data_IF_092566514007
#
_entry.id   IF_092566514007
#
_cell.length_a   1.000
_cell.length_b   1.000
_cell.length_c   1.000
_cell.angle_alpha   90.00
_cell.angle_beta   90.00
_cell.angle_gamma   90.00
#
_symmetry.space_group_name_H-M   'P 1'
#
loop_
_entity.id
_entity.type
_entity.pdbx_description
1 polymer ?
#
# COMPACT_ATOMS: atom_id res chain seq x y z
N UNK A 1 32.99 39.69 -64.31
CA UNK A 1 33.30 38.83 -63.12
C UNK A 1 32.81 39.14 -62.06
N UNK A 2 32.28 40.13 -61.61
CA UNK A 2 32.24 40.85 -60.30
C UNK A 2 30.92 40.03 -59.63
N UNK A 3 29.74 40.41 -60.70
CA UNK A 3 28.44 40.18 -60.52
C UNK A 3 27.89 38.62 -59.63
N UNK A 4 29.01 38.07 -60.51
CA UNK A 4 28.59 36.53 -60.20
C UNK A 4 28.73 35.76 -58.67
N UNK A 5 29.70 36.42 -57.89
CA UNK A 5 30.22 36.68 -56.15
C UNK A 5 28.99 37.01 -55.63
N UNK A 6 28.03 38.30 -55.89
CA UNK A 6 27.48 38.96 -54.84
C UNK A 6 25.92 38.54 -54.86
N UNK A 7 25.37 38.01 -56.11
CA UNK A 7 24.53 36.92 -56.27
C UNK A 7 24.47 35.05 -55.09
N UNK A 8 25.64 35.03 -55.26
CA UNK A 8 26.13 33.67 -54.25
C UNK A 8 26.07 34.19 -52.96
N UNK A 9 26.63 35.28 -52.82
CA UNK A 9 26.92 35.68 -51.23
C UNK A 9 25.47 35.99 -50.40
N UNK A 10 24.69 36.44 -51.29
CA UNK A 10 23.12 36.71 -50.95
C UNK A 10 22.23 35.66 -51.44
N UNK A 11 22.20 34.61 -51.94
CA UNK A 11 21.47 33.12 -51.81
C UNK A 11 21.96 32.33 -50.63
N UNK A 12 22.97 32.77 -50.25
CA UNK A 12 23.99 31.62 -48.66
C UNK A 12 23.04 32.35 -47.45
N UNK A 13 22.82 33.69 -47.35
CA UNK A 13 22.31 34.59 -46.22
C UNK A 13 20.91 34.48 -46.38
N UNK A 14 20.39 34.27 -47.49
CA UNK A 14 19.07 33.78 -47.23
C UNK A 14 18.35 32.61 -47.11
N UNK A 15 19.07 31.54 -47.33
CA UNK A 15 19.32 29.88 -47.02
C UNK A 15 19.47 29.59 -45.49
N UNK A 16 20.41 30.64 -44.98
CA UNK A 16 20.29 30.53 -43.66
C UNK A 16 19.59 31.12 -42.78
N UNK A 17 18.98 32.17 -43.16
CA UNK A 17 17.94 32.74 -42.27
C UNK A 17 16.16 31.86 -42.26
N UNK A 18 16.39 30.71 -42.85
CA UNK A 18 15.12 30.33 -43.31
C UNK A 18 15.12 28.76 -42.10
N UNK A 19 16.67 28.38 -42.41
CA UNK A 19 17.02 27.51 -41.37
C UNK A 19 17.17 27.42 -39.30
N UNK A 20 16.59 28.47 -39.18
CA UNK A 20 17.01 28.75 -37.16
C UNK A 20 15.30 28.64 -37.02
N UNK A 21 14.08 28.82 -37.51
CA UNK A 21 12.79 28.62 -37.24
C UNK A 21 12.42 27.04 -37.06
N UNK A 22 12.96 26.18 -37.69
CA UNK A 22 13.09 25.01 -37.97
C UNK A 22 13.42 24.37 -36.57
N UNK A 23 14.73 24.67 -36.31
CA UNK A 23 14.86 23.96 -35.24
C UNK A 23 14.44 24.65 -33.73
N UNK A 24 13.91 25.46 -33.67
CA UNK A 24 13.05 25.74 -32.34
C UNK A 24 11.79 25.10 -31.96
N UNK A 25 11.27 24.73 -33.14
CA UNK A 25 10.12 24.41 -33.03
C UNK A 25 10.57 22.84 -32.43
N UNK A 26 11.52 21.98 -32.97
CA UNK A 26 11.98 20.79 -32.41
C UNK A 26 12.20 20.90 -31.04
N UNK A 27 12.74 21.85 -30.35
CA UNK A 27 12.46 21.84 -28.80
C UNK A 27 11.20 21.73 -27.37
N UNK A 28 10.65 21.63 -28.25
CA UNK A 28 9.23 22.26 -27.49
C UNK A 28 7.97 21.36 -27.14
N UNK A 29 8.70 19.66 -27.13
CA UNK A 29 7.35 18.77 -26.87
C UNK A 29 8.62 17.55 -26.25
N UNK A 30 9.11 17.86 -25.34
CA UNK A 30 9.14 16.38 -23.79
C UNK A 30 7.94 17.04 -23.18
N UNK A 31 6.67 16.81 -23.25
CA UNK A 31 5.69 16.22 -22.60
C UNK A 31 6.16 15.40 -21.38
N UNK A 32 6.41 15.77 -20.37
CA UNK A 32 6.24 14.30 -19.04
C UNK A 32 5.23 13.70 -19.56
N UNK A 33 5.20 12.76 -19.69
CA UNK A 33 3.64 11.54 -19.57
C UNK A 33 3.70 11.58 -18.49
N UNK A 34 2.79 12.56 -17.48
CA UNK A 34 2.50 12.37 -16.38
C UNK A 34 1.60 10.96 -16.59
N UNK A 35 2.34 9.69 -16.14
CA UNK A 35 1.22 8.63 -16.11
C UNK A 35 -0.10 9.25 -15.53
N UNK A 36 -1.09 8.46 -16.10
CA UNK A 36 -2.65 8.78 -15.55
C UNK A 36 -2.51 8.52 -14.24
N UNK A 37 -2.96 8.83 -13.23
CA UNK A 37 -3.68 9.09 -12.15
C UNK A 37 -3.97 6.96 -11.71
N UNK A 38 -3.57 6.41 -10.88
CA UNK A 38 -3.80 5.06 -10.86
C UNK A 38 -5.11 4.92 -10.79
N UNK A 39 -5.99 4.13 -11.57
CA UNK A 39 -7.00 3.58 -11.51
C UNK A 39 -7.33 2.99 -10.57
N UNK A 40 -7.89 3.36 -9.10
CA UNK A 40 -7.99 2.09 -8.18
C UNK A 40 -7.40 1.96 -6.74
N UNK A 41 -8.09 1.01 -5.85
CA UNK A 41 -6.82 1.00 -5.07
C UNK A 41 -6.65 -0.99 -4.78
N UNK A 42 -5.20 -1.14 -4.32
CA UNK A 42 -4.99 -2.33 -4.30
C UNK A 42 -5.16 -2.53 -2.90
N UNK A 43 -6.26 -3.36 -2.17
CA UNK A 43 -6.34 -3.41 -0.78
C UNK A 43 -5.42 -4.81 -0.18
N UNK A 44 -4.66 -4.82 0.43
CA UNK A 44 -3.98 -6.66 0.99
C UNK A 44 -4.48 -6.53 2.32
N UNK A 45 -4.86 -7.47 2.87
CA UNK A 45 -5.30 -7.36 4.39
C UNK A 45 -4.65 -9.09 4.65
N UNK A 46 -3.36 -8.81 5.76
CA UNK A 46 -2.97 -10.07 6.21
C UNK A 46 -3.69 -10.23 7.49
N UNK A 47 -4.08 -11.54 8.31
CA UNK A 47 -4.66 -11.74 9.25
C UNK A 47 -3.98 -12.71 9.77
N UNK A 48 -3.93 -12.39 11.13
CA UNK A 48 -3.10 -13.38 12.08
C UNK A 48 -3.83 -14.58 12.80
N UNK A 49 -3.67 -16.03 12.59
CA UNK A 49 -4.31 -16.97 13.13
C UNK A 49 -3.65 -17.76 14.14
N UNK A 50 -2.73 -16.92 14.51
CA UNK A 50 -1.75 -17.30 15.74
C UNK A 50 -2.62 -18.01 16.97
N UNK A 51 -1.89 -18.68 18.02
CA UNK A 51 -2.65 -18.93 19.31
C UNK A 51 -2.78 -17.46 20.36
N UNK A 52 -2.23 -16.44 19.91
CA UNK A 52 -1.43 -15.09 20.56
C UNK A 52 -3.60 -14.49 20.18
N UNK A 53 -3.55 -14.19 18.77
CA UNK A 53 -4.66 -13.51 18.64
C UNK A 53 -6.32 -14.40 18.83
N UNK A 54 -6.82 -13.79 19.39
CA UNK A 54 -7.97 -15.11 20.59
C UNK A 54 -8.58 -14.78 19.47
N UNK A 55 -9.94 -15.61 19.61
CA UNK A 55 -10.96 -16.09 19.13
C UNK A 55 -12.38 -14.67 19.20
N UNK A 56 -11.99 -13.66 20.44
CA UNK A 56 -12.14 -12.43 20.26
C UNK A 56 -11.78 -11.03 19.29
N UNK A 57 -10.73 -11.11 19.14
CA UNK A 57 -9.82 -10.02 17.72
C UNK A 57 -10.27 -10.56 16.48
N UNK A 58 -10.56 -12.13 16.23
CA UNK A 58 -10.81 -12.76 14.75
C UNK A 58 -12.22 -11.86 15.00
N UNK A 59 -13.33 -12.11 15.47
CA UNK A 59 -14.42 -11.40 15.64
C UNK A 59 -14.35 -9.98 15.02
N UNK A 60 -13.40 -9.21 15.80
CA UNK A 60 -13.57 -7.78 15.35
C UNK A 60 -12.69 -7.74 14.32
N UNK A 61 -11.79 -7.78 13.79
CA UNK A 61 -11.30 -8.27 12.39
C UNK A 61 -12.44 -8.46 11.36
N UNK A 62 -12.93 -9.59 10.99
CA UNK A 62 -14.19 -10.21 10.28
C UNK A 62 -15.01 -8.51 10.21
N UNK A 63 -15.46 -8.15 11.49
CA UNK A 63 -16.65 -6.88 11.83
C UNK A 63 -15.78 -5.90 11.23
N UNK A 64 -14.31 -5.70 11.18
CA UNK A 64 -13.78 -3.95 10.45
C UNK A 64 -14.03 -4.58 8.57
N UNK A 65 -13.64 -5.69 8.82
CA UNK A 65 -13.67 -6.31 7.09
C UNK A 65 -15.02 -6.04 6.78
N UNK A 66 -16.16 -6.67 6.96
CA UNK A 66 -17.48 -5.93 6.66
C UNK A 66 -18.00 -5.01 6.67
N UNK A 67 -17.56 -4.19 8.04
CA UNK A 67 -18.45 -2.98 7.85
C UNK A 67 -17.50 -1.56 7.56
N UNK A 68 -16.26 -1.63 7.49
CA UNK A 68 -15.57 -0.42 7.09
C UNK A 68 -14.77 -0.42 6.05
N UNK A 69 -14.05 -1.90 5.68
CA UNK A 69 -13.30 -1.88 4.26
C UNK A 69 -13.98 -2.29 3.51
N UNK A 70 -14.63 -3.52 3.08
CA UNK A 70 -15.74 -3.67 2.16
C UNK A 70 -16.67 -2.61 1.32
N UNK A 71 -17.32 -1.98 2.30
CA UNK A 71 -17.96 -0.96 1.76
C UNK A 71 -17.38 0.17 1.50
N UNK A 72 -16.33 0.39 1.46
CA UNK A 72 -15.07 1.90 1.11
C UNK A 72 -14.87 1.33 -0.47
N UNK A 73 -14.48 -0.23 -0.43
CA UNK A 73 -13.90 -0.72 -2.12
C UNK A 73 -14.72 0.07 -2.96
N UNK A 74 -13.96 0.89 -3.96
CA UNK A 74 -14.76 1.19 -5.14
C UNK A 74 -14.65 0.45 -6.38
N UNK A 75 -14.67 0.84 -7.71
CA UNK A 75 -14.74 0.30 -8.84
C UNK A 75 -13.01 0.33 -9.53
N UNK A 76 -13.09 -0.59 -9.67
CA UNK A 76 -11.48 -0.99 -10.13
C UNK A 76 -10.32 -1.16 -8.97
N UNK A 77 -10.82 -1.06 -7.52
CA UNK A 77 -10.58 -1.52 -6.55
C UNK A 77 -10.21 -3.83 -6.42
N UNK A 78 -8.93 -3.53 -6.19
CA UNK A 78 -8.36 -5.18 -5.62
C UNK A 78 -8.43 -5.26 -4.11
N UNK A 79 -9.38 -6.68 -3.75
CA UNK A 79 -8.98 -6.97 -2.26
C UNK A 79 -8.92 -8.54 -2.06
N UNK A 80 -7.47 -8.49 -1.32
CA UNK A 80 -7.12 -9.57 -1.27
C UNK A 80 -7.21 -9.71 0.24
N UNK A 81 -7.04 -11.29 0.77
CA UNK A 81 -7.38 -11.25 2.51
C UNK A 81 -6.58 -12.72 2.41
N UNK A 82 -5.30 -12.53 3.04
CA UNK A 82 -4.35 -13.94 3.69
C UNK A 82 -3.82 -13.87 4.66
N UNK A 83 -3.54 -15.22 5.18
CA UNK A 83 -3.01 -15.95 6.94
C UNK A 83 -1.85 -15.10 6.90
N UNK A 84 -1.65 -14.51 7.92
CA UNK A 84 -0.15 -14.66 8.98
C UNK A 84 -0.09 -16.14 9.41
N UNK A 85 1.01 -16.85 8.91
CA UNK A 85 1.26 -17.93 9.65
C UNK A 85 2.73 -18.57 9.01
N UNK A 86 3.10 -19.49 9.67
CA UNK A 86 5.17 -19.93 9.65
C UNK A 86 5.01 -20.30 7.84
N UNK A 87 4.40 -20.47 7.04
CA UNK A 87 4.34 -20.93 6.10
C UNK A 87 4.29 -19.78 4.22
N UNK A 88 4.16 -18.61 5.15
CA UNK A 88 3.49 -17.52 4.48
C UNK A 88 3.91 -17.32 2.96
N UNK A 89 5.75 -17.72 2.83
CA UNK A 89 6.17 -17.45 1.73
C UNK A 89 6.21 -18.74 0.81
N UNK A 90 6.12 -20.14 1.32
CA UNK A 90 6.34 -20.74 0.60
C UNK A 90 5.08 -21.96 0.37
N UNK A 91 3.79 -21.52 0.86
CA UNK A 91 2.68 -22.29 1.04
C UNK A 91 1.73 -21.00 0.31
N UNK A 92 1.61 -20.06 -0.13
CA UNK A 92 0.73 -18.94 -0.39
C UNK A 92 -0.05 -19.42 -0.98
N UNK A 93 -1.82 -18.99 -0.17
CA UNK A 93 -2.84 -18.81 -0.95
C UNK A 93 -3.25 -18.46 -0.06
N UNK A 94 -4.30 -16.89 -1.19
CA UNK A 94 -5.67 -16.16 -0.91
C UNK A 94 -6.47 -16.97 -0.13
N UNK A 95 -6.98 -16.34 1.15
CA UNK A 95 -8.29 -16.89 1.59
C UNK A 95 -9.21 -16.39 0.98
N UNK A 96 -9.22 -15.00 0.66
CA UNK A 96 -10.05 -14.27 -0.41
C UNK A 96 -9.39 -13.39 -1.49
N UNK A 97 -9.83 -13.69 -2.57
CA UNK A 97 -9.31 -12.25 -3.63
C UNK A 97 -10.63 -12.29 -4.61
N UNK A 98 -11.04 -10.54 -4.73
CA UNK A 98 -11.16 -10.40 -5.88
C UNK A 98 -10.58 -8.79 -7.00
N UNK A 99 -10.91 -9.02 -7.89
CA UNK A 99 -10.72 -7.35 -8.46
C UNK A 99 -12.28 -7.02 -8.78
N UNK A 100 -12.79 -5.73 -8.26
CA UNK A 100 -13.72 -5.21 -8.36
C UNK A 100 -14.01 -4.59 -10.20
N UNK A 101 -15.24 -4.62 -10.85
CA UNK A 101 -15.27 -4.14 -11.90
C UNK A 101 -14.91 -2.81 -11.89
N UNK A 102 -14.42 -2.41 -13.46
CA UNK A 102 -14.29 -0.85 -13.29
C UNK A 102 -15.04 -0.34 -14.12
N UNK A 103 -16.16 1.05 -13.75
CA UNK A 103 -17.42 1.71 -13.96
C UNK A 103 -16.99 2.05 -15.65
N UNK A 104 -17.65 1.89 -16.29
CA UNK A 104 -17.73 2.21 -18.13
C UNK A 104 -17.26 3.61 -18.33
N UNK A 105 -16.48 4.18 -19.17
CA UNK A 105 -16.13 5.14 -19.49
C UNK A 105 -16.82 5.94 -20.62
N UNK A 106 -17.82 7.44 -20.66
CA UNK A 106 -18.54 7.86 -21.29
C UNK A 106 -18.07 8.80 -22.13
N UNK A 107 -17.85 8.77 -23.47
CA UNK A 107 -16.58 9.07 -24.04
C UNK A 107 -17.43 9.98 -24.96
N UNK A 108 -18.51 10.90 -24.41
CA UNK A 108 -19.30 11.85 -25.23
C UNK A 108 -20.13 11.65 -26.48
N UNK A 109 -18.92 12.17 -27.62
CA UNK A 109 -20.03 11.47 -29.13
C UNK A 109 -19.86 10.10 -29.39
N UNK A 110 -18.94 9.34 -28.75
CA UNK A 110 -19.10 7.83 -29.81
C UNK A 110 -20.08 6.79 -28.93
N UNK A 111 -20.55 7.45 -27.80
CA UNK A 111 -21.43 6.12 -26.56
C UNK A 111 -22.81 6.77 -26.74
N UNK A 112 -23.79 5.97 -27.24
CA UNK A 112 -25.19 6.25 -26.87
C UNK A 112 -25.54 6.06 -25.26
N UNK A 113 -25.62 7.56 -24.91
CA UNK A 113 -26.42 7.90 -23.69
C UNK A 113 -27.37 6.59 -22.75
N UNK A 114 -27.73 5.69 -23.76
CA UNK A 114 -28.66 4.91 -23.18
C UNK A 114 -27.85 3.52 -22.53
N UNK A 115 -27.17 3.16 -23.76
CA UNK A 115 -25.94 1.91 -23.54
C UNK A 115 -25.10 2.12 -22.38
N UNK A 116 -24.38 3.48 -22.60
CA UNK A 116 -24.14 3.44 -20.97
C UNK A 116 -24.55 3.72 -19.92
N UNK A 117 -25.98 4.15 -19.94
CA UNK A 117 -26.47 3.90 -18.54
C UNK A 117 -26.89 2.83 -17.88
N UNK A 118 -27.27 1.57 -19.16
CA UNK A 118 -27.15 0.25 -18.98
C UNK A 118 -26.01 -0.26 -18.26
N UNK A 119 -25.07 -0.29 -19.43
CA UNK A 119 -23.66 -0.88 -18.89
C UNK A 119 -23.23 -0.37 -17.31
N UNK A 120 -23.49 0.99 -16.81
CA UNK A 120 -22.79 1.43 -15.46
C UNK A 120 -23.85 1.01 -14.68
N UNK A 121 -25.32 0.50 -15.08
CA UNK A 121 -26.16 -0.14 -13.79
C UNK A 121 -25.90 -1.77 -13.85
N UNK A 122 -25.65 -1.92 -15.02
CA UNK A 122 -24.83 -3.42 -14.82
C UNK A 122 -23.90 -4.00 -14.23
N UNK A 123 -22.84 -2.89 -14.11
CA UNK A 123 -21.71 -2.70 -13.67
C UNK A 123 -21.87 -2.67 -11.98
N UNK A 124 -22.67 -1.80 -11.57
CA UNK A 124 -23.22 -1.44 -10.20
C UNK A 124 -23.97 -2.80 -9.34
N UNK A 125 -24.65 -3.52 -10.69
CA UNK A 125 -24.86 -4.54 -9.50
C UNK A 125 -23.70 -5.72 -9.72
N UNK A 126 -22.79 -6.07 -10.43
CA UNK A 126 -22.02 -7.02 -10.31
C UNK A 126 -20.97 -6.53 -8.97
N UNK A 127 -20.74 -5.09 -8.79
CA UNK A 127 -19.93 -4.63 -8.08
C UNK A 127 -20.59 -5.01 -7.04
N UNK A 128 -22.14 -4.84 -6.54
CA UNK A 128 -22.69 -5.42 -5.08
C UNK A 128 -22.89 -7.05 -5.22
N UNK A 129 -22.37 -7.76 -5.76
CA UNK A 129 -22.51 -8.74 -6.12
C UNK A 129 -21.12 -9.32 -5.47
N UNK A 130 -19.89 -8.95 -6.07
CA UNK A 130 -18.97 -9.03 -5.99
C UNK A 130 -18.62 -8.91 -4.32
N UNK A 131 -18.77 -7.63 -3.66
CA UNK A 131 -18.60 -7.33 -2.33
C UNK A 131 -19.89 -8.51 -1.51
N UNK A 132 -20.41 -8.86 -1.85
CA UNK A 132 -21.68 -9.75 -1.18
C UNK A 132 -20.64 -11.10 -0.88
N UNK A 133 -20.17 -11.76 -1.92
CA UNK A 133 -19.25 -12.70 -2.48
C UNK A 133 -17.81 -12.76 -1.45
N UNK A 134 -17.47 -11.71 -1.47
CA UNK A 134 -16.11 -11.21 -0.63
C UNK A 134 -16.78 -11.10 1.18
N UNK A 135 -17.48 -10.72 1.25
CA UNK A 135 -18.52 -10.51 2.35
C UNK A 135 -18.77 -12.34 2.95
N UNK A 136 -19.01 -13.18 2.16
CA UNK A 136 -19.29 -14.27 2.59
C UNK A 136 -18.35 -15.08 2.79
N UNK A 137 -17.15 -15.13 1.79
CA UNK A 137 -15.83 -15.42 1.38
C UNK A 137 -15.20 -15.70 2.99
N UNK A 138 -14.94 -14.05 3.18
CA UNK A 138 -14.39 -13.64 4.28
C UNK A 138 -14.72 -13.99 5.58
N UNK A 139 -16.51 -14.10 6.01
CA UNK A 139 -16.85 -14.70 7.08
C UNK A 139 -16.19 -16.26 7.40
N UNK A 140 -16.41 -16.66 6.22
CA UNK A 140 -16.49 -18.14 6.29
C UNK A 140 -15.10 -18.57 6.66
N UNK A 141 -13.65 -18.10 5.66
CA UNK A 141 -12.65 -17.69 6.13
C UNK A 141 -11.97 -17.76 7.35
N UNK A 142 -12.55 -16.34 8.35
CA UNK A 142 -12.16 -16.01 9.25
C UNK A 142 -12.70 -16.61 10.59
N UNK A 143 -14.10 -18.11 10.33
CA UNK A 143 -14.21 -18.63 11.65
C UNK A 143 -13.96 -19.91 11.20
N UNK A 144 -12.69 -20.22 9.86
CA UNK A 144 -12.18 -21.59 10.40
C UNK A 144 -10.80 -21.49 11.79
N UNK A 145 -11.21 -23.12 12.13
CA UNK A 145 -10.14 -22.99 13.15
C UNK A 145 -8.69 -23.17 12.37
N UNK A 146 -7.69 -22.24 12.39
CA UNK A 146 -6.38 -22.42 11.74
C UNK A 146 -5.58 -22.12 13.07
N UNK A 147 -4.77 -23.15 13.73
CA UNK A 147 -4.12 -22.61 14.40
C UNK A 147 -2.46 -22.90 13.80
N UNK A 148 -1.84 -21.40 13.39
CA UNK A 148 -0.52 -20.89 12.82
C UNK A 148 0.60 -21.30 14.37
N UNK A 149 1.44 -22.51 14.26
CA UNK A 149 2.19 -22.69 15.47
C UNK A 149 3.42 -21.35 15.61
N UNK A 150 3.59 -20.58 14.77
CA UNK A 150 4.14 -18.93 14.54
C UNK A 150 3.40 -18.20 13.82
N UNK A 151 3.95 -16.78 14.70
CA UNK A 151 3.41 -15.14 13.74
C UNK A 151 4.68 -15.31 12.99
N UNK A 152 4.44 -15.12 11.63
CA UNK A 152 5.63 -15.08 10.58
C UNK A 152 5.00 -13.49 9.94
N UNK A 153 5.11 -12.24 10.68
CA UNK A 153 5.29 -10.93 10.06
C UNK A 153 5.83 -10.88 9.24
N UNK A 154 7.24 -10.95 9.14
CA UNK A 154 8.31 -10.32 8.24
C UNK A 154 8.36 -11.04 6.92
N UNK A 155 7.97 -12.51 7.15
CA UNK A 155 7.56 -13.24 5.35
C UNK A 155 6.22 -12.56 5.20
N UNK A 156 4.93 -12.24 5.72
CA UNK A 156 4.11 -11.68 5.25
C UNK A 156 4.58 -10.18 4.44
N UNK A 157 5.11 -9.64 4.64
CA UNK A 157 5.77 -8.68 4.55
C UNK A 157 6.40 -8.17 3.03
N UNK A 158 7.43 -9.32 3.08
CA UNK A 158 8.00 -9.46 2.04
C UNK A 158 7.02 -10.35 0.91
N UNK A 159 5.59 -10.93 1.03
CA UNK A 159 4.61 -10.99 0.26
C UNK A 159 4.27 -9.94 -0.13
N UNK A 160 3.71 -9.11 0.98
CA UNK A 160 2.92 -7.82 -0.02
C UNK A 160 3.82 -6.99 -0.77
N UNK A 161 5.50 -7.18 -0.53
CA UNK A 161 6.15 -6.34 -1.75
C UNK A 161 5.86 -6.86 -2.75
N UNK A 162 6.11 -8.28 -3.15
CA UNK A 162 5.41 -9.21 -4.51
C UNK A 162 3.74 -8.85 -4.60
N UNK A 163 3.51 -8.72 -4.43
CA UNK A 163 1.78 -8.35 -4.53
C UNK A 163 1.49 -7.34 -5.22
N UNK A 164 2.10 -5.94 -4.10
CA UNK A 164 2.04 -5.01 -4.98
C UNK A 164 3.54 -4.79 -6.12
N UNK A 165 4.21 -5.35 -6.54
CA UNK A 165 5.00 -4.57 -7.13
C UNK A 165 4.78 -4.87 -8.54
N UNK A 166 3.65 -5.65 -8.95
CA UNK A 166 2.69 -5.91 -10.37
C UNK A 166 2.25 -4.68 -10.23
N UNK A 167 1.34 -4.16 -8.85
CA UNK A 167 -0.01 -3.48 -9.11
C UNK A 167 0.29 -1.84 -9.41
N UNK A 168 0.16 -1.22 -10.28
CA UNK A 168 -0.49 0.33 -10.55
C UNK A 168 -0.87 1.37 -10.08
N UNK A 169 -1.94 0.55 -9.39
CA UNK A 169 -2.76 0.97 -8.04
C UNK A 169 -2.12 1.59 -7.36
N UNK A 170 -3.32 2.72 -6.59
CA UNK A 170 -2.70 2.81 -4.85
C UNK A 170 -2.85 1.36 -4.14
N UNK A 171 -1.65 1.46 -3.22
CA UNK A 171 -1.83 0.27 -2.64
C UNK A 171 -1.86 0.37 -0.78
N UNK A 172 -2.22 -0.30 -0.22
CA UNK A 172 -2.67 -0.51 0.76
C UNK A 172 -3.01 -1.64 1.31
N UNK A 173 -1.99 -1.62 2.74
CA UNK A 173 -1.94 -2.97 3.64
C UNK A 173 -2.64 -2.85 5.20
N UNK A 174 -3.12 -3.80 5.28
CA UNK A 174 -3.54 -4.06 6.35
C UNK A 174 -3.34 -5.00 7.58
N UNK A 175 -2.45 -4.54 8.58
CA UNK A 175 -2.55 -5.90 9.13
C UNK A 175 -2.93 -6.05 10.30
N UNK A 176 -3.74 -7.73 10.61
CA UNK A 176 -4.89 -7.64 11.49
C UNK A 176 -4.33 -8.60 12.34
N UNK A 177 -3.05 -8.12 13.67
CA UNK A 177 -2.38 -9.39 14.40
C UNK A 177 -1.99 -7.89 15.85
N UNK A 178 -1.75 -8.97 16.51
CA UNK A 178 -1.29 -8.24 17.68
C UNK A 178 0.39 -7.64 17.35
N UNK A 179 0.86 -7.70 16.50
CA UNK A 179 1.98 -7.44 16.09
C UNK A 179 3.23 -8.15 16.66
N UNK A 180 2.95 -9.31 17.60
CA UNK A 180 4.34 -10.07 18.40
C UNK A 180 4.34 -11.00 17.26
N UNK A 181 5.91 -10.80 16.71
CA UNK A 181 6.89 -11.77 15.75
C UNK A 181 7.40 -12.34 16.87
N UNK A 182 7.32 -14.38 16.41
CA UNK A 182 7.53 -15.08 17.34
C UNK A 182 8.45 -16.59 16.56
N UNK A 183 8.12 -15.80 14.79
CA UNK A 183 8.75 -16.93 14.13
C UNK A 183 10.24 -16.85 14.51
N UNK A 184 10.78 -18.29 14.39
CA UNK A 184 12.02 -18.40 14.91
C UNK A 184 13.08 -17.69 13.56
N UNK A 185 13.97 -17.07 14.22
CA UNK A 185 14.93 -17.25 15.57
C UNK A 185 14.74 -16.13 15.89
N UNK A 186 13.18 -15.27 16.12
CA UNK A 186 12.39 -13.80 16.52
C UNK A 186 11.80 -14.27 18.01
N UNK A 187 11.29 -13.91 18.26
CA UNK A 187 10.64 -14.00 20.09
C UNK A 187 10.12 -12.89 20.67
N UNK A 188 9.39 -12.08 20.25
CA UNK A 188 9.49 -10.58 20.52
C UNK A 188 8.59 -9.97 21.99
N UNK A 189 7.67 -11.32 22.16
CA UNK A 189 7.29 -11.13 23.45
C UNK A 189 8.99 -11.61 24.62
N UNK A 190 10.02 -12.34 24.17
CA UNK A 190 10.52 -13.07 25.05
C UNK A 190 11.98 -11.99 25.23
N UNK A 191 12.05 -11.27 24.03
CA UNK A 191 13.11 -11.03 23.70
C UNK A 191 13.46 -10.00 24.71
N UNK A 192 14.71 -9.50 25.50
CA UNK A 192 15.52 -7.91 26.18
C UNK A 192 14.91 -6.64 25.27
N UNK A 193 13.56 -6.07 25.40
CA UNK A 193 14.06 -4.91 25.02
C UNK A 193 14.97 -3.67 25.15
N UNK A 194 16.07 -3.04 24.69
CA UNK A 194 16.80 -2.09 25.14
C UNK A 194 16.58 -1.12 24.46
N UNK A 195 17.77 0.09 24.50
CA UNK A 195 17.23 1.25 23.28
C UNK A 195 18.47 0.79 22.09
N UNK A 196 19.23 -0.69 22.41
CA UNK A 196 19.96 -1.15 21.33
C UNK A 196 18.85 -2.42 20.16
N UNK A 197 18.50 -2.52 21.18
CA UNK A 197 17.47 -3.73 20.54
C UNK A 197 17.15 -3.00 18.80
N UNK A 198 16.37 -2.54 19.18
CA UNK A 198 15.56 -1.91 17.39
C UNK A 198 16.75 -1.64 16.38
N UNK A 199 17.35 -0.64 16.59
CA UNK A 199 18.51 -0.82 15.55
C UNK A 199 19.65 -2.02 15.19
N UNK A 200 19.54 -2.82 16.07
CA UNK A 200 20.64 -4.13 16.14
C UNK A 200 19.65 -4.84 14.90
N UNK A 201 18.38 -5.33 15.24
CA UNK A 201 17.34 -6.20 14.50
C UNK A 201 17.38 -5.49 13.53
N UNK A 202 16.99 -4.20 13.32
CA UNK A 202 16.80 -3.68 11.75
C UNK A 202 18.03 -3.42 11.10
N UNK A 203 19.42 -3.48 11.26
CA UNK A 203 20.55 -4.38 10.84
C UNK A 203 20.84 -5.77 10.40
N UNK A 204 20.58 -6.34 11.45
CA UNK A 204 20.36 -7.74 10.89
C UNK A 204 19.16 -8.18 9.98
N UNK A 205 18.12 -7.47 9.87
CA UNK A 205 16.55 -7.76 8.62
C UNK A 205 17.53 -7.16 7.65
N UNK A 206 18.39 -5.86 7.49
CA UNK A 206 18.53 -5.51 6.32
C UNK A 206 19.74 -6.51 5.80
N UNK A 207 20.98 -7.23 6.40
CA UNK A 207 21.84 -8.37 5.95
C UNK A 207 20.99 -9.34 5.58
N UNK A 208 20.16 -9.58 6.30
CA UNK A 208 19.28 -11.01 5.50
C UNK A 208 18.11 -10.38 4.31
N UNK A 209 18.29 -9.32 4.05
CA UNK A 209 17.53 -8.41 2.98
C UNK A 209 16.18 -9.33 3.49
N UNK A 210 15.53 -8.87 4.50
CA UNK A 210 14.30 -9.29 5.18
C UNK A 210 13.72 -8.00 5.53
N UNK A 211 14.00 -6.74 4.95
CA UNK A 211 13.75 -6.00 4.99
C UNK A 211 12.71 -5.15 3.33
N UNK A 212 11.17 -5.36 2.94
CA UNK A 212 11.05 -4.84 1.56
C UNK A 212 10.68 -3.74 1.28
N UNK A 213 10.67 -3.65 0.08
CA UNK A 213 10.25 -2.29 -0.76
C UNK A 213 8.92 -2.06 -0.64
N UNK A 214 8.34 -1.28 0.35
CA UNK A 214 7.02 -0.62 0.43
C UNK A 214 6.89 0.97 0.40
N UNK A 215 7.32 1.45 -0.80
CA UNK A 215 7.39 2.69 -0.74
C UNK A 215 6.14 2.94 -1.80
N UNK A 216 5.67 4.21 -0.95
CA UNK A 216 3.94 4.42 -1.56
C UNK A 216 2.83 3.10 -1.31
N UNK A 217 3.43 2.63 -0.41
CA UNK A 217 2.36 1.62 0.61
C UNK A 217 1.84 2.33 1.70
N UNK A 218 -0.01 2.63 2.00
CA UNK A 218 -0.22 3.10 2.80
C UNK A 218 -0.31 1.62 3.94
N UNK A 219 0.24 1.90 5.10
CA UNK A 219 0.06 0.69 6.52
C UNK A 219 -0.86 0.65 7.03
N UNK A 220 -2.04 -0.01 7.90
CA UNK A 220 -3.05 -0.23 8.86
C UNK A 220 -2.40 -1.08 9.73
N UNK A 221 -2.84 -0.88 11.33
CA UNK A 221 -2.40 -2.28 12.02
C UNK A 221 -3.68 -2.03 12.51
N UNK A 222 -4.19 -3.50 13.00
CA UNK A 222 -5.25 -3.63 14.03
C UNK A 222 -5.50 -4.84 14.96
N UNK A 223 -5.44 -4.41 15.74
CA UNK A 223 -5.17 -5.68 16.76
C UNK A 223 -4.40 -5.96 17.58
N UNK A 224 -3.17 -4.28 17.81
CA UNK A 224 -2.17 -4.01 18.78
C UNK A 224 -2.95 -4.56 19.99
N UNK A 225 -2.22 -5.55 20.66
CA UNK A 225 -2.16 -6.31 21.83
C UNK A 225 -0.32 -6.89 22.61
N UNK A 226 -0.26 -6.59 23.64
CA UNK A 226 0.55 -6.94 24.36
C UNK A 226 0.84 -7.13 25.96
N UNK A 227 1.22 -8.25 26.80
CA UNK A 227 0.91 -8.69 28.26
C UNK A 227 1.65 -7.21 29.25
N UNK A 228 1.93 -6.34 28.49
CA UNK A 228 2.47 -5.20 29.01
C UNK A 228 2.17 -3.50 28.26
N UNK A 229 2.24 -3.29 28.97
CA UNK A 229 2.58 -1.73 28.26
C UNK A 229 3.44 -1.28 27.60
N UNK A 230 4.85 -1.55 28.40
CA UNK A 230 6.14 -1.40 27.64
C UNK A 230 6.54 -2.39 26.81
N UNK A 231 6.26 -3.74 26.91
CA UNK A 231 5.93 -4.74 25.85
C UNK A 231 5.85 -4.00 24.36
N UNK A 232 4.06 -3.48 24.54
CA UNK A 232 3.18 -3.02 23.60
C UNK A 232 4.31 -1.51 23.16
N UNK A 233 4.60 -0.96 23.31
CA UNK A 233 5.54 0.75 22.95
C UNK A 233 6.63 0.26 22.58
N UNK A 234 7.25 -0.90 22.94
CA UNK A 234 8.57 -1.44 22.56
C UNK A 234 8.46 -1.64 21.14
N UNK A 235 7.65 -2.95 21.03
CA UNK A 235 6.96 -3.62 19.63
C UNK A 235 6.90 -2.37 18.49
N UNK A 236 6.00 -1.45 19.15
CA UNK A 236 5.32 -0.44 18.43
C UNK A 236 6.45 0.47 17.76
N UNK A 237 7.35 0.55 18.65
CA UNK A 237 8.71 1.65 18.16
C UNK A 237 9.20 0.78 17.08
N UNK A 238 9.38 -0.24 17.47
CA UNK A 238 10.23 -1.29 16.35
C UNK A 238 9.64 -1.62 15.38
N UNK A 239 8.05 -1.23 14.31
CA UNK A 239 7.63 -1.58 13.60
C UNK A 239 7.78 -0.14 13.02
N UNK A 240 7.43 0.77 13.87
CA UNK A 240 7.09 2.39 13.44
C UNK A 240 8.41 2.49 12.59
N UNK A 241 10.05 1.97 13.24
CA UNK A 241 11.16 2.44 12.18
C UNK A 241 11.34 1.22 11.40
N UNK A 242 10.72 -0.36 11.30
CA UNK A 242 10.47 -0.74 10.51
C UNK A 242 9.94 -0.40 8.70
N UNK A 243 9.07 -0.17 9.31
CA UNK A 243 8.38 0.32 8.29
C UNK A 243 8.87 1.95 7.35
N UNK A 244 9.31 2.69 8.60
CA UNK A 244 10.05 3.85 7.88
C UNK A 244 11.69 3.33 6.74
N UNK A 245 11.87 2.29 7.41
CA UNK A 245 12.82 1.86 6.81
C UNK A 245 12.67 0.81 5.37
N UNK A 246 11.72 0.32 5.19
CA UNK A 246 11.04 -0.36 4.12
C UNK A 246 10.19 0.76 2.97
N UNK A 247 10.21 2.16 3.25
CA UNK A 247 9.40 3.36 2.62
C UNK A 247 8.50 3.10 3.04
N UNK A 248 7.66 2.41 3.68
CA UNK A 248 6.11 2.93 3.95
C UNK A 248 5.62 3.41 4.72
N UNK A 249 4.32 4.06 4.52
CA UNK A 249 3.20 5.07 5.52
C UNK A 249 2.74 4.43 6.38
N UNK A 250 3.76 4.29 7.29
CA UNK A 250 2.86 3.83 8.91
C UNK A 250 2.94 5.07 9.76
N UNK A 251 1.57 5.97 9.67
CA UNK A 251 1.15 6.59 10.65
C UNK A 251 0.95 6.00 12.06
N UNK A 252 1.56 6.82 12.93
CA UNK A 252 1.15 6.60 14.84
C UNK A 252 -0.15 5.89 14.97
N UNK A 253 -1.08 6.56 14.47
CA UNK A 253 -2.47 6.80 14.72
C UNK A 253 -3.23 5.83 13.92
N UNK A 254 -2.48 4.80 12.95
CA UNK A 254 -3.12 4.03 12.54
C UNK A 254 -2.46 2.53 12.77
N UNK A 255 -1.54 2.50 13.94
CA UNK A 255 -1.27 1.39 14.73
C UNK A 255 -1.91 1.46 15.96
N UNK A 256 -3.23 0.13 16.08
CA UNK A 256 -3.69 0.19 17.24
C UNK A 256 -4.59 -0.67 17.44
N UNK A 257 -5.76 -1.40 18.67
CA UNK A 257 -6.14 -2.45 19.01
C UNK A 257 -7.37 -2.65 18.11
N UNK A 258 -7.76 -1.29 17.39
CA UNK A 258 -8.94 -1.45 16.08
C UNK A 258 -8.67 -0.54 15.00
N UNK A 259 -9.19 -1.02 13.87
CA UNK A 259 -8.48 -0.02 12.88
C UNK A 259 -9.03 1.63 12.94
N UNK A 260 -8.39 2.25 13.34
CA UNK A 260 -8.25 3.60 13.25
C UNK A 260 -7.97 4.43 12.02
N UNK A 261 -8.64 5.41 11.88
CA UNK A 261 -8.41 6.83 10.51
C UNK A 261 -8.74 5.92 9.14
N UNK A 262 -9.34 4.92 8.91
CA UNK A 262 -9.99 4.27 7.46
C UNK A 262 -11.14 5.01 7.23
N UNK A 263 -11.16 5.62 6.06
CA UNK A 263 -10.18 5.24 4.95
C UNK A 263 -8.93 5.63 4.99
N UNK A 264 -8.11 5.39 4.16
CA UNK A 264 -6.57 5.77 3.49
C UNK A 264 -6.90 6.92 2.43
N UNK A 265 -6.10 7.82 3.11
CA UNK A 265 -5.80 9.21 2.13
C UNK A 265 -6.09 8.70 0.52
N UNK A 266 -6.32 9.55 -0.29
CA UNK A 266 -6.63 9.69 -1.71
C UNK A 266 -5.28 9.41 -2.34
N UNK A 267 -3.91 9.87 -1.70
CA UNK A 267 -2.24 10.11 -1.69
C UNK A 267 -1.66 9.11 -0.98
N UNK A 268 -1.26 8.13 -0.46
CA UNK A 268 -0.54 7.68 0.05
C UNK A 268 1.03 8.28 -0.16
N UNK A 269 0.91 9.33 0.05
CA UNK A 269 2.18 10.18 -0.20
C UNK A 269 2.82 10.31 1.08
N UNK A 270 4.36 9.61 1.55
CA UNK A 270 5.30 9.96 2.39
C UNK A 270 5.55 11.36 2.12
N UNK A 271 5.01 12.41 2.39
CA UNK A 271 5.14 13.79 3.05
C UNK A 271 6.83 14.10 3.85
N UNK A 272 7.96 13.20 3.33
CA UNK A 272 9.22 12.86 4.02
C UNK A 272 9.63 14.39 3.99
N UNK A 273 8.96 15.66 3.45
CA UNK A 273 9.10 16.87 3.53
C UNK A 273 9.27 17.73 4.40
N UNK A 274 8.21 16.99 5.34
CA UNK A 274 8.36 18.08 6.47
C UNK A 274 9.19 16.88 8.12
N UNK A 275 10.29 17.58 8.25
CA UNK A 275 10.96 17.56 9.20
C UNK A 275 10.46 17.67 10.49
N UNK A 276 8.88 17.32 10.48
CA UNK A 276 8.56 17.88 12.07
C UNK A 276 9.20 16.81 13.02
N UNK A 277 9.92 16.88 14.25
CA UNK A 277 9.57 15.90 15.51
C UNK A 277 8.71 15.60 15.99
N UNK A 278 8.18 14.37 15.99
CA UNK A 278 7.42 13.63 16.15
C UNK A 278 6.94 14.39 17.75
N UNK A 279 5.38 15.11 18.41
CA UNK A 279 4.96 15.60 19.38
C UNK A 279 5.14 14.45 20.88
N UNK A 280 5.75 13.44 20.42
CA UNK A 280 5.77 12.68 21.57
C UNK A 280 7.26 12.75 22.20
N UNK A 281 8.14 13.35 21.50
CA UNK A 281 9.80 13.35 21.74
C UNK A 281 9.86 15.29 22.77
N UNK A 282 8.73 15.60 22.55
CA UNK A 282 8.98 16.69 23.31
C UNK A 282 8.45 16.38 25.32
N UNK A 283 9.42 16.01 25.67
CA UNK A 283 9.68 15.56 27.30
C UNK A 283 8.51 16.92 27.67
N UNK A 284 7.98 16.81 28.63
CA UNK A 284 7.57 18.04 30.06
C UNK A 284 8.54 18.79 29.76
N UNK A 285 8.49 19.98 29.27
CA UNK A 285 9.07 21.21 30.15
C UNK A 285 9.40 21.04 31.67
N UNK A 286 10.45 21.16 32.03
CA UNK A 286 10.61 21.22 33.06
C UNK A 286 10.21 22.99 33.54
N UNK A 287 9.68 23.08 34.46
CA UNK A 287 8.98 24.43 35.37
C UNK A 287 9.89 24.36 36.44
#
# INVERSE_FOLDING_TARGET
MRNRQVARQRMALLLGLLALPILALAAGCTRSSQAAPPRGTAVVVFVDFSDSVGGNDRVAFKREIEKQILPWLQPGDSFLVAPIHDKTLTEFRPLVEADLPQRPQFNGWLNNVMKYTREARETEARIAQVKESLRTQTAAALGRHSQARYTDIFSSLLLAEKLFSADSRNKVLILMSDMIEDYPPYAFDKMPWTPATTPKLLSELDAKRAIPDLRGVCVYVSGVSAPTADLANNIGRFWEAYFRKAGADLHPSRYAHVLLHWPPPTSCRQDHRAGGTPSWMAGPAAS
#
